data_IF_258426363719
#
_entry.id   IF_258426363719
#
_cell.length_a   1.000
_cell.length_b   1.000
_cell.length_c   1.000
_cell.angle_alpha   90.00
_cell.angle_beta   90.00
_cell.angle_gamma   90.00
#
_symmetry.space_group_name_H-M   'P 1'
#
loop_
_entity.id
_entity.type
_entity.pdbx_description
1 polymer ?
#
# COMPACT_ATOMS: atom_id res chain seq x y z
N UNK A 1 9.54 15.31 10.45
CA UNK A 1 9.83 13.92 9.76
C UNK A 1 8.78 13.84 8.71
N UNK A 2 9.09 14.36 7.45
CA UNK A 2 7.74 14.22 6.95
C UNK A 2 7.58 12.65 6.53
N UNK A 3 6.24 11.87 6.22
CA UNK A 3 5.90 10.57 6.21
C UNK A 3 6.07 9.99 4.83
N UNK A 4 6.52 10.59 4.13
CA UNK A 4 6.78 9.98 2.86
C UNK A 4 8.09 10.69 2.22
N UNK A 5 8.77 10.03 1.57
CA UNK A 5 10.58 10.78 0.85
C UNK A 5 9.99 10.50 -0.65
N UNK A 6 10.54 11.48 -1.67
CA UNK A 6 10.33 11.50 -2.86
C UNK A 6 11.25 11.54 -3.41
N UNK A 7 12.40 10.51 -4.29
CA UNK A 7 13.86 11.20 -4.88
C UNK A 7 13.34 10.76 -6.49
N UNK A 8 13.57 11.48 -7.20
CA UNK A 8 13.77 11.75 -8.49
C UNK A 8 14.91 11.53 -9.38
N UNK A 9 15.10 10.58 -9.70
CA UNK A 9 16.42 10.79 -10.96
C UNK A 9 15.82 10.13 -12.27
N UNK A 10 16.56 10.25 -13.43
CA UNK A 10 16.73 9.43 -14.49
C UNK A 10 14.96 9.57 -14.94
N UNK A 11 14.19 9.88 -14.76
CA UNK A 11 12.79 10.07 -15.09
C UNK A 11 12.03 8.93 -13.83
N UNK A 12 12.67 8.43 -13.27
CA UNK A 12 12.13 7.49 -12.06
C UNK A 12 11.84 8.17 -11.16
N UNK A 13 10.52 8.66 -10.17
CA UNK A 13 10.22 8.88 -9.27
C UNK A 13 10.44 7.40 -7.96
N UNK A 14 11.60 7.62 -7.17
CA UNK A 14 11.29 6.46 -5.70
C UNK A 14 10.82 7.29 -4.90
N UNK A 15 9.44 6.78 -4.21
CA UNK A 15 8.51 6.99 -3.20
C UNK A 15 8.71 5.85 -2.04
N UNK A 16 9.24 6.56 -1.07
CA UNK A 16 9.54 5.66 0.02
C UNK A 16 8.49 6.09 1.37
N UNK A 17 7.67 5.08 1.95
CA UNK A 17 6.98 5.38 2.73
C UNK A 17 7.31 5.50 4.14
N UNK A 18 7.42 6.55 5.03
CA UNK A 18 8.51 6.74 5.85
C UNK A 18 7.82 7.06 7.06
N UNK A 19 7.65 6.13 7.90
CA UNK A 19 7.09 5.81 9.17
C UNK A 19 7.71 4.42 9.65
N UNK A 20 8.77 4.39 9.62
CA UNK A 20 9.34 2.72 10.63
C UNK A 20 9.48 2.17 11.71
N UNK A 21 9.26 3.43 12.42
CA UNK A 21 9.18 2.98 13.97
C UNK A 21 7.48 2.12 13.61
N UNK A 22 6.66 2.91 13.08
CA UNK A 22 5.10 2.33 13.06
C UNK A 22 5.18 1.12 11.78
N UNK A 23 6.18 1.07 11.17
CA UNK A 23 6.52 -0.28 10.11
C UNK A 23 5.86 0.15 9.03
N UNK A 24 5.48 1.99 8.79
CA UNK A 24 4.63 2.35 7.98
C UNK A 24 3.39 1.97 7.66
N UNK A 25 2.50 1.79 8.91
CA UNK A 25 0.97 1.54 9.22
C UNK A 25 0.46 2.54 8.71
N UNK A 26 -0.75 2.91 7.96
CA UNK A 26 -1.28 3.62 7.35
C UNK A 26 -2.53 4.64 8.55
N UNK A 27 -2.11 5.66 8.95
CA UNK A 27 -2.69 6.81 9.48
C UNK A 27 -3.51 7.32 8.72
N UNK A 28 -4.00 8.79 9.00
CA UNK A 28 -4.59 9.62 8.45
C UNK A 28 -3.15 10.18 7.48
N UNK A 29 -2.57 10.98 8.17
CA UNK A 29 -1.14 11.61 7.47
C UNK A 29 -0.52 11.00 6.75
N UNK A 30 -0.18 9.64 6.77
CA UNK A 30 0.40 8.72 5.65
C UNK A 30 -0.43 8.23 4.74
N UNK A 31 -1.79 8.45 4.32
CA UNK A 31 -3.22 8.10 3.83
C UNK A 31 -3.23 9.39 2.65
N UNK A 32 -3.23 11.05 3.18
CA UNK A 32 -3.24 12.13 2.81
C UNK A 32 -1.97 12.38 2.02
N UNK A 33 -0.90 11.78 2.56
CA UNK A 33 0.42 12.04 1.69
C UNK A 33 0.90 11.19 0.29
N UNK A 34 0.25 9.93 0.68
CA UNK A 34 0.22 9.15 -0.55
C UNK A 34 -0.55 9.65 -1.55
N UNK A 35 -1.72 9.88 -1.25
CA UNK A 35 -2.75 10.69 -2.40
C UNK A 35 -2.28 12.06 -2.71
N UNK A 36 -2.06 12.57 -2.36
CA UNK A 36 -0.81 13.67 -2.72
C UNK A 36 -0.11 13.52 -3.57
N UNK A 37 0.86 12.43 -2.90
CA UNK A 37 2.16 12.32 -3.97
C UNK A 37 2.07 11.58 -4.94
N UNK A 38 0.81 11.04 -5.10
CA UNK A 38 0.53 10.35 -6.69
C UNK A 38 -0.02 11.38 -7.64
N UNK A 39 -1.23 12.13 -7.21
CA UNK A 39 -1.47 12.93 -7.62
C UNK A 39 -0.91 13.74 -8.19
N UNK A 40 0.34 14.19 -7.59
CA UNK A 40 1.60 15.41 -8.14
C UNK A 40 2.09 14.77 -9.17
N UNK A 41 2.96 13.28 -8.97
CA UNK A 41 3.33 12.53 -10.04
C UNK A 41 2.75 12.07 -10.93
N UNK A 42 1.35 12.36 -10.86
CA UNK A 42 0.47 11.68 -12.12
C UNK A 42 0.70 12.85 -13.63
N UNK A 43 0.83 14.05 -12.72
CA UNK A 43 1.37 14.93 -13.98
C UNK A 43 2.45 15.42 -13.99
N UNK A 44 3.27 14.93 -13.26
CA UNK A 44 4.62 15.22 -13.70
C UNK A 44 5.43 14.53 -15.08
N UNK A 45 5.42 15.40 -16.10
CA UNK A 45 6.22 15.15 -17.26
C UNK A 45 7.69 14.37 -17.62
N UNK A 46 8.40 14.94 -16.11
CA UNK A 46 9.60 14.28 -16.27
C UNK A 46 9.73 13.00 -15.51
N UNK A 47 8.66 12.25 -15.13
CA UNK A 47 8.32 11.07 -14.40
C UNK A 47 8.17 10.11 -15.33
N UNK A 48 8.76 9.14 -15.43
CA UNK A 48 8.09 7.80 -16.58
C UNK A 48 7.78 6.53 -15.65
N UNK A 49 8.45 6.36 -14.91
CA UNK A 49 8.12 5.64 -13.53
C UNK A 49 8.66 5.76 -12.03
N UNK A 50 7.47 4.95 -11.55
CA UNK A 50 7.16 4.98 -9.95
C UNK A 50 7.76 3.71 -9.26
N UNK A 51 8.41 3.95 -8.74
CA UNK A 51 9.35 2.83 -7.38
C UNK A 51 8.40 3.41 -6.30
N UNK A 52 7.32 2.15 -5.23
CA UNK A 52 7.43 2.63 -4.36
C UNK A 52 7.92 1.07 -3.24
N UNK A 53 7.90 1.51 -2.09
CA UNK A 53 8.74 1.04 -0.92
C UNK A 53 8.68 2.03 0.38
N UNK A 54 8.99 1.09 1.33
CA UNK A 54 9.16 1.53 2.57
C UNK A 54 10.27 1.76 3.31
N UNK A 55 10.34 2.52 4.18
CA UNK A 55 11.65 2.82 5.08
C UNK A 55 11.71 1.53 6.16
N UNK A 56 12.96 1.30 6.41
CA UNK A 56 13.04 0.33 7.65
C UNK A 56 12.93 -0.79 7.13
N UNK A 57 12.05 -1.81 8.44
CA UNK A 57 12.11 -3.39 7.97
C UNK A 57 10.70 -3.72 7.43
N UNK A 58 9.82 -2.83 7.27
CA UNK A 58 8.54 -2.78 6.65
C UNK A 58 8.44 -2.79 5.31
N UNK A 59 7.47 -3.05 4.46
CA UNK A 59 7.24 -2.50 3.22
C UNK A 59 6.10 -1.23 3.96
N UNK A 60 4.50 -2.13 4.22
CA UNK A 60 3.71 -1.35 5.13
C UNK A 60 3.12 -2.00 6.01
N UNK A 61 2.23 -2.10 6.80
CA UNK A 61 1.65 -3.07 8.12
C UNK A 61 0.25 -2.98 7.71
N UNK A 62 -0.17 -2.27 6.89
CA UNK A 62 -1.90 -2.17 6.45
C UNK A 62 -2.09 -0.67 7.41
N UNK A 63 -3.51 -0.73 8.06
CA UNK A 63 -4.02 0.11 8.70
C UNK A 63 -3.37 0.35 10.14
N UNK A 64 -3.21 1.57 10.91
CA UNK A 64 -2.35 2.01 11.98
C UNK A 64 -3.69 1.48 12.83
N UNK A 65 -3.61 0.45 13.68
CA UNK A 65 -4.77 0.48 14.66
C UNK A 65 -4.84 0.83 16.22
N UNK A 66 -3.68 1.62 16.27
CA UNK A 66 -3.71 2.55 17.21
C UNK A 66 -4.55 4.62 16.58
N UNK A 67 -3.91 4.28 15.25
CA UNK A 67 -5.16 5.59 15.04
C UNK A 67 -6.85 4.86 14.62
N UNK A 68 -6.74 3.77 14.61
CA UNK A 68 -8.33 3.75 14.14
C UNK A 68 -9.16 3.49 15.74
N UNK A 69 -8.28 3.53 17.10
CA UNK A 69 -8.80 3.84 18.51
C UNK A 69 -9.04 5.14 18.42
N UNK A 70 -8.20 5.90 18.08
CA UNK A 70 -8.46 7.20 18.46
C UNK A 70 -9.21 8.15 17.27
N UNK A 71 -9.27 7.56 15.92
CA UNK A 71 -10.33 8.07 14.66
C UNK A 71 -10.73 7.04 14.43
N UNK A 72 -12.13 6.21 15.16
CA UNK A 72 -12.97 5.75 14.45
C UNK A 72 -13.55 5.47 13.22
N UNK A 73 -13.94 6.72 12.68
CA UNK A 73 -14.15 6.95 11.20
C UNK A 73 -13.21 7.30 9.74
N UNK A 74 -11.53 7.10 10.45
CA UNK A 74 -10.58 6.69 9.51
C UNK A 74 -11.02 5.82 8.72
N UNK A 75 -11.34 5.13 8.49
CA UNK A 75 -12.09 3.63 7.72
C UNK A 75 -13.37 4.17 6.70
N UNK A 76 -13.91 4.94 7.22
CA UNK A 76 -15.38 5.02 7.00
C UNK A 76 -14.93 6.81 5.94
N UNK A 77 -14.22 7.62 6.39
CA UNK A 77 -14.11 8.91 5.48
C UNK A 77 -12.61 9.15 5.20
N UNK A 78 -11.36 8.45 5.65
CA UNK A 78 -10.07 8.83 5.30
C UNK A 78 -9.97 7.68 4.83
N UNK A 79 -9.42 6.42 4.72
CA UNK A 79 -9.16 5.22 3.93
C UNK A 79 -9.86 4.60 3.26
N UNK A 80 -11.35 4.90 3.37
CA UNK A 80 -11.92 4.37 2.34
C UNK A 80 -11.71 2.58 2.58
N UNK A 81 -13.17 1.81 2.71
CA UNK A 81 -13.01 0.60 2.59
C UNK A 81 -13.70 -0.37 1.26
N UNK A 82 -13.73 0.62 0.79
CA UNK A 82 -13.90 0.25 -1.24
C UNK A 82 -13.12 0.34 -2.27
N UNK A 83 -13.03 -0.31 -3.52
CA UNK A 83 -12.22 -0.02 -4.59
C UNK A 83 -12.45 1.25 -4.96
N UNK A 84 -13.17 2.56 -4.39
CA UNK A 84 -13.28 3.93 -4.25
C UNK A 84 -12.10 4.53 -3.39
N UNK A 85 -11.76 3.71 -2.76
CA UNK A 85 -11.02 4.20 -1.56
C UNK A 85 -9.81 5.57 -2.31
N UNK A 86 -9.48 6.50 -1.85
CA UNK A 86 -9.02 7.46 -2.54
C UNK A 86 -7.42 7.62 -2.39
N UNK A 87 -6.45 6.58 -1.52
CA UNK A 87 -5.49 5.46 -2.03
C UNK A 87 -5.62 5.00 -3.42
N UNK A 88 -6.38 3.99 -3.50
CA UNK A 88 -6.52 3.10 -4.54
C UNK A 88 -6.70 3.65 -5.94
N UNK A 89 -7.66 4.81 -5.93
CA UNK A 89 -8.30 5.76 -6.72
C UNK A 89 -6.70 6.71 -7.13
N UNK A 90 -6.08 7.07 -6.85
CA UNK A 90 -5.11 7.73 -6.64
C UNK A 90 -3.63 7.10 -7.53
N UNK A 91 -3.44 5.65 -7.16
CA UNK A 91 -2.76 4.97 -7.76
C UNK A 91 -3.26 4.40 -9.01
N UNK A 92 -4.39 3.88 -8.65
CA UNK A 92 -5.05 3.59 -10.68
C UNK A 92 -5.18 4.93 -11.51
N UNK A 93 -5.19 5.53 -11.46
CA UNK A 93 -5.45 7.47 -12.16
C UNK A 93 -3.74 7.72 -12.23
N UNK A 94 -2.99 7.15 -11.59
CA UNK A 94 -1.54 7.33 -12.32
C UNK A 94 -1.22 6.54 -13.81
N UNK A 95 -0.87 7.59 -14.65
CA UNK A 95 -0.51 6.80 -15.91
C UNK A 95 0.85 6.21 -16.32
N UNK A 96 1.85 6.78 -15.01
CA UNK A 96 3.11 6.24 -14.92
C UNK A 96 2.81 4.78 -14.57
N UNK A 97 3.80 3.78 -14.77
CA UNK A 97 3.84 1.88 -14.41
C UNK A 97 4.38 2.21 -13.19
N UNK A 98 3.85 1.93 -11.76
CA UNK A 98 4.10 1.80 -10.44
C UNK A 98 4.62 0.79 -10.44
N UNK A 99 5.99 0.36 -9.68
CA UNK A 99 6.79 -0.51 -9.37
C UNK A 99 6.29 -0.91 -7.77
N UNK A 100 5.96 -1.93 -6.96
CA UNK A 100 6.37 -2.13 -5.34
C UNK A 100 7.61 -2.74 -5.53
N UNK A 101 8.41 -2.05 -4.57
CA UNK A 101 9.50 -2.90 -4.08
C UNK A 101 9.34 -3.30 -2.27
N UNK A 102 9.03 -4.23 -2.58
CA UNK A 102 8.83 -5.02 -1.38
C UNK A 102 10.27 -5.18 -0.44
N UNK A 103 10.41 -4.28 0.78
CA UNK A 103 11.87 -4.27 0.98
C UNK A 103 11.34 -5.42 2.44
N UNK A 104 10.60 -5.16 3.08
CA UNK A 104 9.82 -6.55 3.96
C UNK A 104 8.37 -6.98 4.36
N UNK A 105 7.92 -6.54 5.45
CA UNK A 105 6.37 -7.04 5.94
C UNK A 105 5.39 -5.86 4.97
N UNK A 106 4.52 -6.83 4.03
CA UNK A 106 3.50 -6.07 3.40
C UNK A 106 2.29 -6.72 3.86
N UNK A 107 1.36 -6.27 4.99
CA UNK A 107 0.26 -6.82 5.71
C UNK A 107 -0.92 -6.50 5.44
N UNK A 108 -2.19 -6.91 5.16
CA UNK A 108 -3.33 -6.45 5.03
C UNK A 108 -3.38 -5.22 4.14
N UNK A 109 -3.64 -3.86 4.58
CA UNK A 109 -3.78 -2.60 3.60
C UNK A 109 -2.73 -2.47 3.01
N UNK A 110 -1.53 -3.25 3.72
CA UNK A 110 -0.48 -2.78 3.30
C UNK A 110 -0.26 -3.60 2.13
N UNK A 111 -0.43 -4.65 2.34
CA UNK A 111 -0.44 -5.91 0.92
C UNK A 111 -1.52 -6.05 -0.06
N UNK A 112 -2.73 -4.97 0.05
CA UNK A 112 -3.25 -4.70 -0.75
C UNK A 112 -2.46 -3.34 -1.39
N UNK A 113 -1.84 -2.42 -0.76
CA UNK A 113 -0.99 -1.69 -1.65
C UNK A 113 -0.57 -1.99 -2.53
N UNK A 114 0.60 -3.28 -2.18
CA UNK A 114 1.38 -3.64 -3.11
C UNK A 114 0.75 -4.30 -3.98
N UNK A 115 -0.46 -4.72 -3.68
CA UNK A 115 -1.08 -5.79 -4.99
C UNK A 115 -1.80 -4.42 -5.79
N UNK A 116 -1.52 -3.01 -5.43
CA UNK A 116 -2.46 -1.82 -6.20
C UNK A 116 -0.98 -0.99 -7.35
N UNK A 117 0.23 -1.71 -6.91
CA UNK A 117 1.59 -1.68 -8.30
C UNK A 117 1.30 -2.89 -9.45
N UNK A 118 1.67 -2.00 -10.79
CA UNK A 118 1.47 -2.86 -11.31
C UNK A 118 2.32 -4.52 -11.56
N UNK A 119 3.40 -4.06 -10.89
CA UNK A 119 4.19 -5.48 -10.01
C UNK A 119 5.18 -5.14 -9.11
N UNK A 120 5.91 -6.20 -8.92
CA UNK A 120 6.20 -6.56 -7.43
C UNK A 120 7.73 -6.50 -7.68
N UNK A 121 8.86 -6.02 -7.11
CA UNK A 121 9.79 -7.23 -6.50
C UNK A 121 10.18 -7.32 -5.17
N UNK A 122 10.25 -8.04 -5.04
CA UNK A 122 10.33 -8.95 -3.39
C UNK A 122 11.73 -8.74 -2.51
N UNK A 123 11.99 -8.14 -1.72
CA UNK A 123 13.79 -8.75 -1.38
C UNK A 123 13.32 -10.10 -0.39
N UNK A 124 14.56 -10.59 -0.14
CA UNK A 124 14.30 -12.08 0.41
C UNK A 124 13.81 -11.88 1.84
N UNK A 125 13.49 -10.91 2.52
CA UNK A 125 13.03 -10.30 3.73
C UNK A 125 11.73 -10.33 3.36
N UNK A 126 10.82 -10.27 2.34
CA UNK A 126 10.03 -9.65 2.42
C UNK A 126 8.89 -10.71 3.04
N UNK A 127 7.46 -10.43 3.21
CA UNK A 127 6.69 -10.86 3.81
C UNK A 127 5.13 -10.75 3.54
N UNK A 128 4.24 -11.50 2.85
CA UNK A 128 3.15 -11.05 2.41
C UNK A 128 2.03 -12.18 3.62
N UNK A 129 0.62 -11.13 4.18
CA UNK A 129 -0.26 -11.71 5.09
C UNK A 129 -1.19 -11.13 4.70
N UNK A 130 -2.05 -11.86 4.32
CA UNK A 130 -3.66 -11.44 4.81
C UNK A 130 -4.45 -11.62 5.68
N UNK A 131 -4.45 -10.58 7.07
CA UNK A 131 -5.39 -10.74 8.12
C UNK A 131 -6.21 -10.39 8.17
N UNK A 132 -6.94 -9.74 7.35
CA UNK A 132 -8.79 -8.97 7.63
C UNK A 132 -9.21 -10.23 8.22
N UNK A 133 -9.41 -11.43 8.02
CA UNK A 133 -10.06 -12.31 8.77
C UNK A 133 -9.91 -12.32 10.22
N UNK A 134 -8.62 -12.39 10.91
CA UNK A 134 -8.13 -11.93 11.84
C UNK A 134 -8.47 -10.46 12.78
N UNK A 135 -8.88 -9.37 11.97
CA UNK A 135 -8.60 -8.01 12.36
C UNK A 135 -10.97 -7.62 11.95
N UNK A 136 -11.11 -8.35 11.15
CA UNK A 136 -12.72 -8.77 11.66
C UNK A 136 -12.95 -7.49 10.48
N UNK A 137 -11.83 -7.30 9.19
CA UNK A 137 -12.40 -6.25 8.42
C UNK A 137 -12.14 -7.22 6.72
N UNK A 138 -12.93 -6.86 6.24
CA UNK A 138 -13.39 -6.99 4.53
C UNK A 138 -11.83 -6.43 3.95
N UNK A 139 -11.11 -7.24 2.61
CA UNK A 139 -10.37 -6.61 2.24
C UNK A 139 -10.86 -5.62 0.97
N UNK A 140 -11.09 -4.41 0.74
CA UNK A 140 -11.57 -3.70 0.28
C UNK A 140 -11.01 -2.77 -0.79
N UNK A 141 -9.51 -3.15 -1.28
CA UNK A 141 -8.88 -2.17 -2.00
C UNK A 141 -8.49 -3.48 -3.39
N UNK A 142 -9.14 -4.85 -3.25
CA UNK A 142 -8.99 -5.40 -4.51
C UNK A 142 -8.14 -6.70 -3.55
N UNK A 143 -7.70 -7.24 -2.38
CA UNK A 143 -6.86 -7.94 -2.54
C UNK A 143 -7.11 -9.69 -3.08
N UNK A 144 -8.65 -9.61 -2.35
CA UNK A 144 -9.99 -10.91 -2.42
C UNK A 144 -9.73 -11.16 -4.51
N UNK A 145 -9.80 -10.02 -5.24
CA UNK A 145 -9.61 -10.28 -6.54
C UNK A 145 -8.41 -10.69 -7.21
N UNK A 146 -7.67 -9.88 -6.70
CA UNK A 146 -6.20 -9.77 -7.57
C UNK A 146 -5.49 -11.05 -7.10
N UNK A 147 -5.35 -11.60 -5.56
CA UNK A 147 -4.82 -12.11 -5.19
C UNK A 147 -4.80 -13.29 -5.73
N UNK A 148 -6.32 -13.95 -6.05
CA UNK A 148 -6.14 -15.22 -6.45
C UNK A 148 -6.23 -15.17 -8.18
N UNK A 149 -6.27 -14.57 -8.39
CA UNK A 149 -5.08 -14.13 -10.03
C UNK A 149 -3.28 -14.61 -10.07
N UNK A 150 -2.81 -14.03 -9.25
CA UNK A 150 -1.87 -13.92 -9.36
C UNK A 150 -0.86 -15.23 -9.16
N UNK A 151 -2.13 -15.32 -7.72
CA UNK A 151 -1.00 -16.77 -7.17
C UNK A 151 -2.16 -18.53 -7.36
N UNK A 152 -2.60 -17.87 -7.59
CA UNK A 152 -4.20 -19.10 -7.67
C UNK A 152 -4.92 -19.32 -6.29
N UNK A 153 -6.22 -20.28 -6.97
CA UNK A 153 -7.67 -19.67 -6.00
C UNK A 153 -6.95 -20.73 -4.81
N UNK A 154 -6.44 -21.60 -4.79
CA UNK A 154 -6.00 -22.20 -3.29
C UNK A 154 -4.93 -21.48 -2.33
N UNK A 155 -4.17 -20.95 -2.39
CA UNK A 155 -3.05 -20.61 -2.32
C UNK A 155 -3.63 -19.09 -1.53
N UNK A 156 -4.64 -18.25 -2.61
CA UNK A 156 -5.48 -17.03 -1.80
C UNK A 156 -6.46 -17.54 -0.81
N UNK A 157 -7.01 -18.45 -1.07
CA UNK A 157 -7.93 -19.00 -0.06
C UNK A 157 -7.08 -19.28 1.45
N UNK A 158 -6.13 -20.59 1.60
CA UNK A 158 -4.73 -20.25 2.20
C UNK A 158 -4.54 -19.28 2.98
N UNK A 159 -4.07 -17.95 2.52
CA UNK A 159 -3.74 -17.17 3.23
C UNK A 159 -4.82 -16.52 3.84
N UNK A 160 -5.71 -16.19 3.12
CA UNK A 160 -6.97 -15.24 3.73
C UNK A 160 -7.74 -15.77 4.63
N UNK A 161 -7.62 -17.59 4.89
CA UNK A 161 -8.30 -17.94 6.13
C UNK A 161 -7.15 -18.64 7.26
N UNK A 162 -5.93 -18.15 7.42
CA UNK A 162 -4.82 -18.44 8.09
C UNK A 162 -4.37 -17.28 8.06
N UNK A 163 -4.22 -15.95 7.87
CA UNK A 163 -3.77 -14.98 7.84
C UNK A 163 -2.04 -14.67 7.98
#
# INVERSE_FOLDING_TARGET
MSVIEVHQEAGVALVTLNRPDAHNALNRALSEAIIATFADLAIDEGVRAIVLTGAGRAFCAGVDLKALTDEPELLSSGLGLGPESPIVVALEQCPQPIIGAVNGAAVTGGFELALACDYLFASEHARFADTHARVGILPGWGLSQKLSRIIGINRAREMSLTG
#
